data_IF_930914281374
#
_entry.id   IF_930914281374
#
_cell.length_a   1.000
_cell.length_b   1.000
_cell.length_c   1.000
_cell.angle_alpha   90.00
_cell.angle_beta   90.00
_cell.angle_gamma   90.00
#
_symmetry.space_group_name_H-M   'P 1'
#
loop_
_entity.id
_entity.type
_entity.pdbx_description
1 polymer ?
#
# COMPACT_ATOMS: atom_id res chain seq x y z
N UNK A 1 -8.05 2.35 -10.48
CA UNK A 1 -7.34 3.63 -10.59
C UNK A 1 -6.15 3.96 -10.16
N UNK A 2 -5.86 3.18 -9.23
CA UNK A 2 -4.90 2.79 -8.62
C UNK A 2 -3.07 3.23 -9.43
N UNK A 3 -3.23 2.11 -11.08
CA UNK A 3 -2.50 2.15 -11.80
C UNK A 3 -1.13 3.59 -11.66
N UNK A 4 -1.75 4.26 -11.84
CA UNK A 4 -1.56 6.13 -12.39
C UNK A 4 -0.23 6.33 -10.93
N UNK A 5 -1.08 6.05 -10.10
CA UNK A 5 0.29 6.09 -8.60
C UNK A 5 1.49 5.24 -8.26
N UNK A 6 1.59 3.94 -8.99
CA UNK A 6 2.42 3.07 -9.14
C UNK A 6 3.51 3.87 -10.38
N UNK A 7 3.06 3.96 -11.78
CA UNK A 7 3.82 4.71 -12.03
C UNK A 7 4.67 6.05 -12.11
N UNK A 8 3.77 6.92 -11.32
CA UNK A 8 4.26 8.28 -11.30
C UNK A 8 4.98 7.83 -9.71
N UNK A 9 4.86 7.38 -9.22
CA UNK A 9 6.13 6.71 -7.80
C UNK A 9 7.08 6.24 -8.35
N UNK A 10 6.98 5.64 -9.10
CA UNK A 10 8.27 4.83 -9.77
C UNK A 10 9.28 5.80 -10.88
N UNK A 11 8.30 6.80 -11.43
CA UNK A 11 8.92 7.64 -12.15
C UNK A 11 9.62 9.41 -11.52
N UNK A 12 8.90 9.29 -10.08
CA UNK A 12 9.69 9.92 -9.21
C UNK A 12 10.71 9.39 -8.71
N UNK A 13 10.69 7.94 -8.66
CA UNK A 13 12.30 7.30 -7.87
C UNK A 13 13.16 7.19 -8.89
N UNK A 14 12.96 7.24 -10.28
CA UNK A 14 13.73 7.05 -11.26
C UNK A 14 14.24 8.28 -11.51
N UNK A 15 13.65 9.51 -11.74
CA UNK A 15 14.30 10.87 -11.45
C UNK A 15 15.28 11.26 -10.48
N UNK A 16 14.41 10.48 -9.32
CA UNK A 16 15.63 10.71 -8.11
C UNK A 16 17.00 10.18 -7.78
N UNK A 17 16.69 9.06 -8.57
CA UNK A 17 18.31 8.37 -8.92
C UNK A 17 19.14 7.46 -9.65
N UNK A 18 17.71 7.86 -11.04
CA UNK A 18 18.36 7.66 -12.14
C UNK A 18 18.61 8.84 -12.96
N UNK A 19 18.27 9.20 -14.29
CA UNK A 19 17.95 10.05 -14.86
C UNK A 19 17.14 11.21 -14.99
N UNK A 20 17.73 12.59 -15.19
CA UNK A 20 17.10 13.68 -15.28
C UNK A 20 15.60 13.49 -16.00
N UNK A 21 14.30 13.27 -15.85
CA UNK A 21 13.08 13.54 -16.94
C UNK A 21 13.29 14.33 -17.85
N UNK A 22 13.34 13.81 -18.98
CA UNK A 22 13.30 14.42 -20.71
C UNK A 22 12.07 15.17 -20.42
N UNK A 23 12.03 16.48 -21.45
CA UNK A 23 10.84 17.07 -21.76
C UNK A 23 9.97 16.38 -22.56
N UNK A 24 10.22 15.61 -23.32
CA UNK A 24 8.78 14.05 -24.03
C UNK A 24 7.88 13.75 -22.80
N UNK A 25 9.03 12.94 -21.98
CA UNK A 25 8.87 12.44 -20.77
C UNK A 25 7.82 13.07 -19.75
N UNK A 26 8.29 14.42 -19.22
CA UNK A 26 6.94 15.47 -18.98
C UNK A 26 5.82 15.57 -18.63
N UNK A 27 6.22 15.98 -20.35
CA UNK A 27 4.57 16.09 -21.16
C UNK A 27 3.73 14.79 -20.99
N UNK A 28 4.15 13.90 -21.29
CA UNK A 28 3.18 12.59 -20.85
C UNK A 28 2.86 12.70 -19.55
N UNK A 29 3.92 12.75 -18.50
CA UNK A 29 3.58 12.63 -17.43
C UNK A 29 2.53 13.92 -16.90
N UNK A 30 2.83 14.95 -17.31
CA UNK A 30 1.47 15.56 -16.73
C UNK A 30 0.33 15.76 -16.98
N UNK A 31 0.19 15.03 -18.44
CA UNK A 31 -1.40 14.49 -19.33
C UNK A 31 -1.32 13.44 -18.51
N UNK A 32 -0.63 12.54 -18.06
CA UNK A 32 -1.25 11.40 -16.98
C UNK A 32 -1.78 12.32 -15.94
N UNK A 33 -0.96 13.34 -14.97
CA UNK A 33 -1.31 13.61 -13.82
C UNK A 33 -2.92 14.72 -14.29
N UNK A 34 -2.69 15.22 -15.58
CA UNK A 34 -4.10 16.08 -15.43
C UNK A 34 -5.40 15.11 -16.23
N UNK A 35 -4.81 13.70 -16.44
CA UNK A 35 -6.54 13.09 -16.56
C UNK A 35 -6.70 12.40 -15.22
N UNK A 36 -5.80 12.20 -14.53
CA UNK A 36 -6.16 11.77 -12.80
C UNK A 36 -6.87 12.90 -12.18
N UNK A 37 -6.21 13.75 -12.32
CA UNK A 37 -6.96 15.36 -11.72
C UNK A 37 -8.69 15.33 -11.90
N UNK A 38 -8.99 15.27 -13.34
CA UNK A 38 -10.20 15.01 -13.83
C UNK A 38 -10.77 13.66 -13.59
N UNK A 39 -10.07 12.13 -13.16
CA UNK A 39 -10.94 11.27 -13.31
C UNK A 39 -10.70 10.15 -11.84
N UNK A 40 -9.99 10.82 -10.82
CA UNK A 40 -9.89 10.04 -9.38
C UNK A 40 -11.25 9.51 -8.29
N UNK A 41 -12.43 10.37 -8.69
CA UNK A 41 -13.69 10.29 -8.24
C UNK A 41 -14.66 9.26 -8.89
N UNK A 42 -14.01 8.18 -10.01
CA UNK A 42 -14.74 7.56 -10.46
C UNK A 42 -14.51 5.79 -9.16
N UNK A 43 -15.75 5.22 -9.69
CA UNK A 43 -15.78 3.60 -9.18
C UNK A 43 -14.83 2.74 -10.25
N UNK A 44 -14.29 1.70 -9.31
CA UNK A 44 -13.00 1.05 -10.10
C UNK A 44 -13.27 -0.41 -9.37
N UNK A 45 -12.60 -0.94 -9.26
CA UNK A 45 -11.75 -2.76 -8.74
C UNK A 45 -11.38 -2.88 -8.02
N UNK A 46 -10.39 -1.47 -7.21
CA UNK A 46 -9.53 -1.70 -6.92
C UNK A 46 -8.60 -2.35 -7.14
N UNK A 47 -7.28 -2.50 -6.08
CA UNK A 47 -5.66 -3.42 -6.32
C UNK A 47 -6.10 -4.99 -6.46
N UNK A 48 -6.91 -5.29 -5.70
CA UNK A 48 -7.35 -6.96 -5.91
C UNK A 48 -8.32 -7.07 -7.22
N UNK A 49 -8.56 -6.65 -7.94
CA UNK A 49 -10.03 -6.70 -9.02
C UNK A 49 -10.53 -7.37 -8.63
N UNK A 50 -11.13 -6.86 -7.72
CA UNK A 50 -12.51 -7.43 -7.21
C UNK A 50 -13.67 -7.52 -8.03
N UNK A 51 -13.85 -8.75 -8.82
CA UNK A 51 -15.38 -9.04 -9.90
C UNK A 51 -16.72 -8.82 -9.37
N UNK A 52 -16.62 -7.78 -7.89
CA UNK A 52 -18.03 -7.58 -7.32
C UNK A 52 -18.39 -6.22 -8.52
N UNK A 53 -19.89 -5.51 -7.97
CA UNK A 53 -19.92 -3.61 -8.39
C UNK A 53 -18.43 -2.89 -7.99
N UNK A 54 -18.13 -2.17 -9.38
CA UNK A 54 -17.21 -0.86 -8.74
C UNK A 54 -17.55 0.03 -7.82
N UNK A 55 -16.87 -0.19 -6.73
CA UNK A 55 -16.94 0.55 -5.82
C UNK A 55 -15.60 1.98 -5.63
N UNK A 56 -15.65 2.63 -4.47
CA UNK A 56 -14.52 3.87 -4.59
C UNK A 56 -13.71 2.91 -3.30
N UNK A 57 -12.46 2.46 -3.65
CA UNK A 57 -11.74 1.82 -3.04
C UNK A 57 -10.73 2.78 -2.15
N UNK A 58 -10.25 2.84 -0.72
CA UNK A 58 -9.32 3.35 -0.40
C UNK A 58 -7.85 3.49 -1.09
N UNK A 59 -7.43 1.90 -1.34
CA UNK A 59 -6.04 2.25 -2.26
C UNK A 59 -6.36 3.00 -3.49
N UNK A 60 -7.67 2.67 -4.20
CA UNK A 60 -7.18 3.45 -5.58
C UNK A 60 -7.25 5.15 -4.83
N UNK A 61 -8.32 5.69 -4.26
CA UNK A 61 -8.27 6.69 -3.65
C UNK A 61 -6.62 7.66 -3.34
N UNK A 62 -5.87 6.58 -2.49
CA UNK A 62 -4.92 6.84 -1.86
C UNK A 62 -3.81 6.82 -3.21
N UNK A 63 -3.53 5.65 -4.34
CA UNK A 63 -2.39 5.61 -5.23
C UNK A 63 -2.79 7.06 -6.04
N UNK A 64 -4.34 7.42 -6.88
CA UNK A 64 -4.65 8.81 -7.05
C UNK A 64 -3.77 10.37 -6.25
N UNK A 65 -3.97 10.09 -4.76
CA UNK A 65 -3.31 10.88 -4.67
C UNK A 65 -2.01 10.91 -4.94
N UNK A 66 -1.49 9.92 -4.55
CA UNK A 66 -0.11 9.24 -4.70
C UNK A 66 0.58 10.06 -6.26
N UNK A 67 -0.20 9.68 -7.20
CA UNK A 67 -0.07 10.39 -8.64
C UNK A 67 0.27 11.79 -8.77
N UNK A 68 -0.89 12.26 -7.98
CA UNK A 68 -0.71 13.83 -8.64
C UNK A 68 0.27 14.34 -7.38
N UNK A 69 0.73 14.05 -6.32
CA UNK A 69 1.36 14.41 -5.03
C UNK A 69 3.04 14.09 -5.56
N UNK A 70 3.59 12.77 -6.28
CA UNK A 70 4.66 12.72 -7.10
C UNK A 70 4.62 13.67 -8.34
N UNK A 71 3.91 13.99 -9.08
CA UNK A 71 3.65 15.14 -9.92
C UNK A 71 4.10 16.42 -9.81
N UNK A 72 2.85 16.69 -8.61
CA UNK A 72 3.28 18.11 -8.05
C UNK A 72 4.74 18.30 -7.32
N UNK A 73 5.54 17.34 -7.08
CA UNK A 73 7.00 16.85 -6.41
C UNK A 73 8.01 17.15 -7.88
N UNK A 74 7.63 16.76 -8.72
CA UNK A 74 8.50 16.41 -9.71
C UNK A 74 8.56 17.90 -10.55
N UNK A 75 7.23 18.44 -10.97
CA UNK A 75 7.42 20.00 -11.42
C UNK A 75 8.05 21.05 -10.30
N UNK A 76 7.40 20.97 -9.24
CA UNK A 76 8.56 21.74 -8.41
C UNK A 76 9.77 21.56 -8.09
N UNK A 77 10.19 20.82 -7.84
CA UNK A 77 12.21 20.30 -7.69
C UNK A 77 12.83 20.17 -9.02
N UNK A 78 12.30 20.05 -10.07
CA UNK A 78 12.65 20.66 -11.67
C UNK A 78 12.66 21.81 -12.33
N UNK A 79 11.50 22.58 -11.80
CA UNK A 79 10.97 23.43 -11.78
C UNK A 79 10.39 23.78 -13.64
N UNK A 80 9.64 22.40 -13.68
CA UNK A 80 8.75 21.61 -14.42
C UNK A 80 7.40 22.97 -15.30
N UNK A 81 7.40 23.35 -15.93
CA UNK A 81 5.73 23.94 -16.70
C UNK A 81 4.40 22.62 -15.92
N UNK A 82 3.86 23.54 -15.05
CA UNK A 82 2.46 22.55 -15.14
C UNK A 82 1.55 23.46 -14.48
N UNK A 83 0.23 22.93 -14.38
CA UNK A 83 -1.04 23.90 -13.90
C UNK A 83 -1.11 23.32 -12.08
N UNK A 84 -0.06 23.57 -11.23
CA UNK A 84 0.45 23.43 -10.16
C UNK A 84 -0.49 23.90 -8.94
N UNK A 85 -1.40 24.61 -9.26
CA UNK A 85 -2.74 25.30 -8.14
C UNK A 85 -3.99 24.33 -8.49
N UNK A 86 -4.26 23.64 -9.68
CA UNK A 86 -4.81 22.57 -9.90
C UNK A 86 -4.61 21.53 -9.45
N UNK A 87 -3.50 20.64 -9.71
CA UNK A 87 -3.11 19.53 -9.11
C UNK A 87 -3.10 19.52 -7.49
N UNK A 88 -2.72 20.38 -6.84
CA UNK A 88 -2.96 20.88 -5.65
C UNK A 88 -4.04 20.96 -4.88
N UNK A 89 -5.25 21.48 -5.94
CA UNK A 89 -6.52 21.43 -4.84
C UNK A 89 -6.91 20.11 -5.47
N UNK A 90 -6.62 19.36 -6.52
CA UNK A 90 -7.22 17.82 -6.47
C UNK A 90 -6.60 16.79 -5.59
N UNK A 91 -5.03 16.97 -5.70
CA UNK A 91 -4.44 16.59 -4.16
C UNK A 91 -5.25 16.62 -2.62
N UNK A 92 -5.42 18.12 -2.83
CA UNK A 92 -6.32 18.40 -1.35
C UNK A 92 -7.71 17.81 -1.41
N UNK A 93 -8.05 17.47 -2.46
CA UNK A 93 -9.33 17.07 -2.02
C UNK A 93 -9.07 15.61 -1.94
N UNK A 94 -8.45 14.77 -2.70
CA UNK A 94 -8.04 13.46 -2.33
C UNK A 94 -7.97 13.21 -1.23
N UNK A 95 -7.11 13.88 -0.81
CA UNK A 95 -6.34 13.68 0.68
C UNK A 95 -8.08 13.84 1.98
N UNK A 96 -8.72 14.84 1.71
CA UNK A 96 -9.92 15.08 2.77
C UNK A 96 -10.82 14.03 2.05
N UNK A 97 -10.97 13.70 1.19
CA UNK A 97 -11.94 12.79 0.96
C UNK A 97 -11.59 10.99 1.45
N UNK A 98 -10.01 11.22 1.42
CA UNK A 98 -9.65 10.32 2.44
C UNK A 98 -9.90 10.23 4.08
N UNK A 99 -9.71 11.36 4.13
CA UNK A 99 -10.12 11.55 5.83
C UNK A 99 -11.45 11.18 5.96
N UNK A 100 -12.83 11.78 5.41
CA UNK A 100 -13.52 12.19 5.38
C UNK A 100 -14.70 11.25 5.35
N UNK A 101 -14.00 10.17 4.31
CA UNK A 101 -15.05 8.76 4.02
C UNK A 101 -14.80 7.75 4.00
N UNK A 102 -12.82 7.38 4.29
CA UNK A 102 -12.56 5.93 4.72
C UNK A 102 -12.39 5.42 5.86
N UNK A 103 -12.19 7.00 7.13
CA UNK A 103 -12.25 6.73 8.40
C UNK A 103 -13.34 6.39 8.65
N UNK A 104 -13.62 5.03 9.81
CA UNK A 104 -14.56 4.44 10.11
C UNK A 104 -14.45 4.95 11.44
N UNK A 105 -15.42 5.88 12.96
CA UNK A 105 -14.96 5.45 13.69
C UNK A 105 -15.20 5.12 14.89
N UNK A 106 -16.66 4.14 14.62
CA UNK A 106 -17.15 3.36 14.90
C UNK A 106 -15.68 2.14 15.46
N UNK A 107 -15.19 1.85 14.06
CA UNK A 107 -14.27 0.77 14.16
C UNK A 107 -13.08 1.11 14.58
N UNK A 108 -13.14 2.61 14.80
CA UNK A 108 -11.61 3.17 14.82
C UNK A 108 -10.29 3.17 13.64
N UNK A 109 -11.15 3.05 12.67
CA UNK A 109 -10.25 2.17 11.41
C UNK A 109 -10.09 2.56 10.24
N UNK A 110 -9.29 3.22 9.40
CA UNK A 110 -9.61 2.59 7.52
C UNK A 110 -10.67 1.57 6.84
N UNK A 111 -11.41 2.16 6.69
CA UNK A 111 -11.66 0.74 6.06
C UNK A 111 -11.95 0.83 4.10
N UNK A 112 -12.11 -0.38 3.68
CA UNK A 112 -11.48 -0.67 2.11
C UNK A 112 -11.89 0.09 1.27
N UNK A 113 -13.08 0.34 1.53
CA UNK A 113 -14.46 1.05 0.52
C UNK A 113 -15.10 1.93 1.09
N UNK A 114 -15.50 3.00 0.66
CA UNK A 114 -16.14 3.85 0.79
C UNK A 114 -17.82 3.49 0.98
N UNK A 115 -18.38 3.62 2.47
CA UNK A 115 -19.53 3.00 3.29
C UNK A 115 -19.45 1.73 3.47
N UNK A 116 -17.99 1.11 3.34
CA UNK A 116 -18.05 -0.41 4.20
C UNK A 116 -17.51 -0.22 5.61
N UNK A 117 -17.73 -1.11 6.41
CA UNK A 117 -17.04 -1.57 7.94
C UNK A 117 -16.25 -2.71 8.07
N UNK A 118 -15.63 -2.79 6.85
CA UNK A 118 -14.94 -3.93 6.44
C UNK A 118 -13.26 -3.25 6.17
N UNK A 119 -12.20 -4.01 6.90
CA UNK A 119 -10.86 -4.03 6.99
C UNK A 119 -10.18 -4.14 5.52
N UNK A 120 -9.46 -3.89 4.73
CA UNK A 120 -8.72 -4.28 3.67
C UNK A 120 -6.83 -4.15 3.76
N UNK A 121 -6.17 -4.91 3.46
CA UNK A 121 -4.61 -4.90 3.75
C UNK A 121 -3.96 -3.63 3.00
N UNK A 122 -4.79 -3.37 1.85
CA UNK A 122 -4.21 -2.10 0.76
C UNK A 122 -4.58 -0.80 2.40
N UNK A 123 -5.42 -0.82 3.22
CA UNK A 123 -4.73 0.54 4.00
C UNK A 123 -2.71 0.34 4.74
N UNK A 124 -2.64 -0.34 4.86
CA UNK A 124 -0.99 -0.72 4.84
C UNK A 124 0.13 0.09 3.79
N UNK A 125 -0.64 0.32 2.38
CA UNK A 125 0.41 1.08 1.72
C UNK A 125 0.38 2.93 2.37
N UNK A 126 -0.70 3.24 2.84
CA UNK A 126 -0.78 4.27 3.64
C UNK A 126 -0.02 4.94 4.11
N UNK A 127 0.89 4.47 5.05
CA UNK A 127 2.19 4.65 5.87
C UNK A 127 3.49 4.71 4.90
N UNK A 128 3.04 3.36 3.77
CA UNK A 128 4.22 3.09 2.81
C UNK A 128 4.48 4.41 2.26
N UNK A 129 3.52 5.03 1.19
CA UNK A 129 3.08 5.98 0.37
C UNK A 129 3.59 7.40 0.88
N UNK A 130 3.84 7.11 2.52
CA UNK A 130 4.07 8.64 3.43
C UNK A 130 2.40 9.76 3.33
N UNK A 131 1.59 8.53 2.94
CA UNK A 131 0.29 9.79 3.12
C UNK A 131 0.30 10.14 4.74
N UNK A 132 0.03 8.89 5.49
CA UNK A 132 -0.21 9.34 7.01
C UNK A 132 1.39 9.31 7.82
N UNK A 133 1.46 9.65 8.68
CA UNK A 133 2.39 9.23 9.39
C UNK A 133 2.25 8.01 10.17
N UNK A 134 3.66 7.39 10.23
CA UNK A 134 2.78 5.66 11.08
C UNK A 134 2.70 6.03 12.51
N UNK A 135 3.25 7.19 12.96
CA UNK A 135 2.89 7.41 14.68
C UNK A 135 1.85 7.73 14.68
N UNK A 136 0.94 8.18 13.88
CA UNK A 136 -0.35 8.65 14.09
C UNK A 136 -1.16 8.28 14.81
N UNK A 137 -2.07 8.62 15.86
CA UNK A 137 -3.08 7.94 16.49
C UNK A 137 -3.54 7.24 15.66
N UNK A 138 -4.95 7.48 14.76
CA UNK A 138 -5.89 6.79 14.03
C UNK A 138 -5.22 5.95 13.14
N UNK A 139 -3.87 5.95 12.24
CA UNK A 139 -2.77 4.74 12.04
C UNK A 139 -2.67 3.81 12.85
N UNK A 140 -2.26 4.12 13.93
CA UNK A 140 -1.96 3.14 15.06
C UNK A 140 -3.08 2.37 15.26
N UNK A 141 -4.13 3.07 15.69
CA UNK A 141 -5.45 2.05 15.82
C UNK A 141 -6.06 1.43 14.63
N UNK A 142 -5.75 1.77 13.64
CA UNK A 142 -5.97 0.89 11.91
C UNK A 142 -5.03 -0.04 12.10
N UNK A 143 -3.77 0.04 12.51
CA UNK A 143 -2.67 -0.85 12.25
C UNK A 143 -2.74 -2.20 13.34
N UNK A 144 -3.60 -1.89 14.95
CA UNK A 144 -4.23 -2.64 15.74
C UNK A 144 -5.21 -3.10 14.87
N UNK A 145 -6.52 -2.96 14.45
CA UNK A 145 -7.19 -2.99 13.71
C UNK A 145 -6.92 -4.67 12.49
N UNK A 146 -6.14 -4.00 12.13
CA UNK A 146 -5.67 -5.03 10.99
C UNK A 146 -4.78 -6.71 11.88
N UNK A 147 -4.07 -6.15 13.03
CA UNK A 147 -3.68 -7.32 13.76
C UNK A 147 -4.66 -7.73 14.54
N UNK A 148 -5.97 -7.81 15.00
CA UNK A 148 -7.02 -8.02 15.52
C UNK A 148 -7.38 -8.73 14.49
N UNK A 149 -7.98 -8.45 12.87
CA UNK A 149 -8.92 -8.87 12.21
C UNK A 149 -8.03 -9.29 11.01
N UNK A 150 -7.40 -8.62 10.72
CA UNK A 150 -6.28 -9.66 9.59
C UNK A 150 -4.97 -11.05 9.71
N UNK A 151 -4.61 -10.41 10.83
CA UNK A 151 -3.13 -11.80 10.90
C UNK A 151 -4.06 -13.10 11.53
N UNK A 152 -2.98 -14.22 10.94
CA UNK A 152 -3.19 -15.27 11.43
C UNK A 152 -1.69 -15.68 11.75
N UNK A 153 -1.30 -15.81 12.88
CA UNK A 153 -0.02 -15.56 13.32
C UNK A 153 1.14 -14.61 12.78
N UNK A 154 1.96 -14.87 11.94
CA UNK A 154 2.20 -14.02 11.62
C UNK A 154 2.02 -13.56 9.78
N UNK A 155 0.79 -13.98 9.12
CA UNK A 155 0.40 -13.89 7.89
C UNK A 155 -0.85 -12.82 7.82
N UNK A 156 -1.10 -12.10 7.18
CA UNK A 156 -1.83 -11.32 6.36
C UNK A 156 -2.47 -11.44 5.73
N UNK A 157 -4.30 -11.38 5.86
CA UNK A 157 -5.21 -11.84 4.82
C UNK A 157 -5.83 -10.71 3.65
N UNK A 158 -6.28 -10.63 2.71
CA UNK A 158 -6.33 -8.89 2.21
C UNK A 158 -6.87 -8.88 2.42
N UNK A 159 -8.47 -9.20 2.79
CA UNK A 159 -9.57 -8.77 3.45
C UNK A 159 -10.38 -9.78 4.71
N UNK A 160 -11.38 -8.84 5.11
CA UNK A 160 -12.05 -9.92 6.25
C UNK A 160 -12.30 -11.28 5.84
N UNK A 161 -12.54 -12.56 6.11
CA UNK A 161 -13.32 -13.75 5.50
C UNK A 161 -14.46 -13.74 6.68
N UNK A 162 -15.12 -13.53 6.66
CA UNK A 162 -16.61 -13.23 6.95
C UNK A 162 -17.65 -13.54 6.17
N UNK A 163 -18.28 -14.46 6.07
CA UNK A 163 -19.38 -15.00 5.10
C UNK A 163 -20.17 -14.62 3.77
N UNK A 164 -19.33 -14.07 3.48
CA UNK A 164 -19.68 -13.85 1.72
C UNK A 164 -18.50 -13.50 0.50
N UNK A 165 -18.41 -14.16 -0.20
CA UNK A 165 -17.40 -14.37 -1.63
C UNK A 165 -17.39 -12.83 -1.81
N UNK A 166 -16.27 -12.32 -1.31
CA UNK A 166 -15.85 -10.75 -1.68
C UNK A 166 -15.29 -10.79 -3.23
N UNK A 167 -14.62 -11.94 -3.32
CA UNK A 167 -13.99 -12.12 -4.87
C UNK A 167 -14.68 -13.26 -6.37
N UNK A 168 -15.81 -13.66 -5.44
CA UNK A 168 -16.89 -14.51 -6.08
C UNK A 168 -15.93 -16.20 -6.49
N UNK A 169 -15.08 -16.28 -5.49
CA UNK A 169 -14.08 -17.49 -5.92
C UNK A 169 -14.52 -18.21 -4.70
N UNK A 170 -14.79 -19.34 -4.82
CA UNK A 170 -15.52 -20.32 -3.75
C UNK A 170 -13.98 -21.70 -3.09
N UNK A 171 -13.84 -21.02 -1.87
CA UNK A 171 -12.49 -21.63 -1.11
C UNK A 171 -12.38 -20.67 0.33
N UNK A 172 -11.54 -21.50 0.94
CA UNK A 172 -10.90 -20.26 1.93
C UNK A 172 -9.78 -20.03 1.51
N UNK A 173 -9.79 -18.54 1.24
CA UNK A 173 -8.15 -17.89 0.25
C UNK A 173 -7.10 -17.82 1.55
N UNK A 174 -6.07 -18.12 1.00
CA UNK A 174 -4.95 -18.41 1.76
C UNK A 174 -4.37 -16.78 2.55
N UNK A 175 -3.35 -16.99 2.88
CA UNK A 175 -3.00 -15.58 3.62
C UNK A 175 -2.19 -15.10 1.86
N UNK A 176 -1.67 -13.42 2.10
CA UNK A 176 -1.22 -12.95 0.98
C UNK A 176 0.26 -12.69 1.59
N UNK A 177 1.22 -12.77 0.86
CA UNK A 177 2.54 -12.70 1.25
C UNK A 177 3.25 -11.44 1.47
N UNK A 178 2.85 -10.13 0.02
CA UNK A 178 3.12 -8.92 0.43
C UNK A 178 2.41 -8.50 1.84
N UNK A 179 0.88 -9.01 2.06
CA UNK A 179 0.53 -7.83 2.93
C UNK A 179 1.15 -8.11 3.88
N UNK A 180 1.62 -9.69 4.48
CA UNK A 180 2.83 -9.85 5.56
C UNK A 180 3.73 -9.01 5.65
N UNK A 181 4.58 -8.66 4.33
CA UNK A 181 6.08 -8.07 4.40
C UNK A 181 5.38 -6.60 4.76
N UNK A 182 4.24 -5.93 4.08
CA UNK A 182 3.71 -4.55 4.40
C UNK A 182 3.35 -4.50 5.91
N UNK A 183 2.71 -5.52 6.25
CA UNK A 183 2.93 -5.47 7.89
C UNK A 183 4.19 -4.93 8.51
N UNK A 184 4.45 -5.86 8.65
CA UNK A 184 6.24 -6.13 8.70
C UNK A 184 7.06 -4.22 8.52
N UNK A 185 6.57 -4.14 7.58
CA UNK A 185 7.13 -2.48 7.72
C UNK A 185 6.57 -1.63 8.31
N UNK A 186 4.98 -1.33 8.09
CA UNK A 186 4.28 -0.73 9.44
C UNK A 186 4.60 -1.15 10.99
N UNK A 187 4.81 -1.97 11.45
CA UNK A 187 5.47 -2.07 12.50
C UNK A 187 6.94 -1.60 12.90
N UNK A 188 7.32 -1.80 12.03
CA UNK A 188 9.20 -1.37 12.01
C UNK A 188 8.45 0.18 11.97
N UNK A 189 7.94 1.11 11.20
CA UNK A 189 7.92 2.21 10.94
C UNK A 189 7.24 3.10 11.83
N UNK A 190 6.00 2.08 12.88
CA UNK A 190 5.39 2.38 13.60
C UNK A 190 6.74 2.67 15.34
N UNK A 191 7.58 1.71 15.26
CA UNK A 191 8.69 2.06 16.13
C UNK A 191 8.26 0.61 17.17
N UNK A 192 7.64 -0.29 16.61
CA UNK A 192 7.71 -1.93 17.25
C UNK A 192 8.79 -2.80 16.62
N UNK A 193 9.83 -2.63 16.48
CA UNK A 193 10.87 -3.47 16.36
C UNK A 193 11.03 -4.39 16.76
N UNK A 194 10.63 -4.83 18.19
CA UNK A 194 10.63 -5.94 18.50
C UNK A 194 9.82 -6.78 17.85
N UNK A 195 8.51 -6.92 17.71
CA UNK A 195 7.50 -7.21 16.93
C UNK A 195 7.72 -7.28 15.39
N UNK A 196 8.16 -6.13 14.91
CA UNK A 196 8.57 -6.20 13.19
C UNK A 196 9.60 -7.28 13.34
N UNK A 197 10.86 -7.52 14.05
CA UNK A 197 11.65 -8.04 13.41
C UNK A 197 11.39 -10.13 13.52
N UNK A 198 10.67 -10.28 14.94
CA UNK A 198 9.96 -11.61 15.16
C UNK A 198 8.83 -11.98 14.24
N UNK A 199 8.04 -11.39 13.49
CA UNK A 199 7.29 -11.64 12.41
C UNK A 199 7.96 -11.89 10.78
N UNK A 200 9.31 -10.70 10.99
CA UNK A 200 9.85 -10.92 9.81
C UNK A 200 10.81 -12.17 9.29
N UNK A 201 11.09 -12.44 10.97
CA UNK A 201 12.32 -13.99 11.25
C UNK A 201 11.52 -15.17 10.78
N UNK A 202 9.65 -15.06 10.89
CA UNK A 202 9.21 -16.13 10.90
C UNK A 202 8.59 -15.87 9.50
N UNK A 203 8.48 -14.56 9.17
CA UNK A 203 8.03 -14.95 7.01
C UNK A 203 9.36 -15.38 6.36
N UNK A 204 10.81 -15.27 6.81
CA UNK A 204 11.43 -15.66 6.27
C UNK A 204 11.61 -17.50 6.29
N UNK A 205 11.12 -17.69 7.39
CA UNK A 205 11.12 -19.16 7.53
C UNK A 205 10.16 -19.83 6.46
N UNK A 206 9.02 -19.43 5.82
CA UNK A 206 8.17 -19.75 4.51
C UNK A 206 8.82 -19.54 3.26
N UNK A 207 10.21 -19.10 3.08
CA UNK A 207 10.87 -19.41 1.66
C UNK A 207 11.04 -20.79 1.31
N UNK A 208 10.80 -20.85 0.18
CA UNK A 208 11.30 -21.80 -0.53
C UNK A 208 12.92 -22.35 -0.16
N UNK A 209 13.42 -23.36 -0.54
CA UNK A 209 14.91 -23.95 -0.79
C UNK A 209 15.63 -22.81 -1.56
N UNK A 210 15.09 -21.82 -2.34
CA UNK A 210 15.93 -21.12 -3.44
C UNK A 210 15.22 -19.40 -2.97
N UNK A 211 14.92 -19.24 -1.45
CA UNK A 211 14.74 -18.16 -1.18
C UNK A 211 13.75 -17.30 -1.71
N UNK A 212 13.08 -17.91 -2.65
CA UNK A 212 11.79 -17.59 -3.30
C UNK A 212 10.20 -18.09 -2.76
N UNK A 213 9.45 -16.96 -2.94
CA UNK A 213 8.19 -16.72 -2.39
C UNK A 213 6.83 -17.26 -3.30
N UNK A 214 5.94 -17.87 -3.11
CA UNK A 214 4.55 -17.43 -4.01
C UNK A 214 3.94 -16.04 -3.25
N UNK A 215 2.48 -15.64 -3.77
CA UNK A 215 1.47 -15.09 -4.16
C UNK A 215 0.86 -15.30 -2.50
N UNK A 216 0.39 -16.02 -2.15
CA UNK A 216 -0.09 -16.95 -1.16
C UNK A 216 0.66 -17.79 -0.39
N UNK A 217 0.38 -17.72 0.75
CA UNK A 217 0.40 -19.05 1.85
C UNK A 217 -0.67 -19.88 2.58
N UNK A 218 -1.12 -21.10 1.73
CA UNK A 218 -2.14 -21.70 2.38
C UNK A 218 -1.99 -22.04 3.82
N UNK A 219 -2.91 -23.19 4.83
CA UNK A 219 -3.22 -23.55 6.17
C UNK A 219 -1.62 -23.89 6.65
N UNK A 220 -1.19 -25.13 6.28
CA UNK A 220 -0.17 -25.30 6.32
C UNK A 220 1.49 -24.81 5.84
N UNK A 221 1.08 -23.72 5.51
CA UNK A 221 2.22 -23.13 4.95
C UNK A 221 2.81 -23.34 3.49
N UNK A 222 2.05 -24.02 2.57
CA UNK A 222 2.01 -24.14 1.46
C UNK A 222 2.00 -22.93 0.50
N UNK A 223 2.74 -23.12 -0.83
CA UNK A 223 2.39 -21.58 -1.53
C UNK A 223 1.89 -22.15 -2.44
N UNK A 224 0.94 -21.27 -3.07
CA UNK A 224 -0.34 -21.03 -3.72
C UNK A 224 -0.30 -19.62 -4.71
N UNK A 225 -0.94 -19.70 -5.66
CA UNK A 225 -1.20 -18.58 -6.51
C UNK A 225 0.13 -18.58 -7.43
N UNK A 226 0.31 -17.30 -7.93
CA UNK A 226 1.58 -17.03 -8.86
C UNK A 226 3.29 -17.26 -8.28
N UNK A 227 3.59 -17.91 -8.56
CA UNK A 227 5.12 -18.75 -8.13
C UNK A 227 6.51 -18.41 -9.43
N UNK A 228 7.57 -17.92 -8.83
CA UNK A 228 8.03 -16.53 -7.81
C UNK A 228 6.67 -15.49 -7.95
N UNK A 229 6.94 -13.94 -7.10
CA UNK A 229 5.38 -13.62 -6.76
C UNK A 229 6.55 -12.47 -7.06
N UNK A 230 6.47 -11.47 -7.74
CA UNK A 230 7.73 -10.50 -7.86
C UNK A 230 7.73 -9.80 -6.79
N UNK A 231 5.95 -9.20 -6.81
CA UNK A 231 5.57 -8.42 -5.51
C UNK A 231 5.68 -8.68 -4.17
N UNK A 232 5.51 -9.66 -4.40
CA UNK A 232 6.31 -10.16 -2.59
C UNK A 232 7.47 -10.00 -2.20
N UNK A 233 8.52 -10.39 -3.84
CA UNK A 233 9.76 -9.83 -3.38
C UNK A 233 10.26 -8.43 -3.28
N UNK A 234 9.57 -7.93 -3.61
CA UNK A 234 9.51 -6.28 -3.50
C UNK A 234 9.14 -5.75 -2.42
N UNK A 235 8.31 -6.30 -1.86
CA UNK A 235 7.94 -5.89 -0.29
C UNK A 235 8.85 -6.27 0.91
N UNK A 236 9.05 -7.46 0.57
CA UNK A 236 10.11 -8.46 1.74
C UNK A 236 11.42 -7.39 1.65
N UNK A 237 11.62 -6.49 0.40
CA UNK A 237 13.42 -5.88 0.01
C UNK A 237 12.99 -4.88 0.83
N UNK A 238 11.76 -4.14 0.71
CA UNK A 238 11.58 -2.90 1.46
C UNK A 238 11.23 -2.79 3.21
N UNK A 239 11.10 -3.96 3.60
CA UNK A 239 10.75 -4.20 5.01
C UNK A 239 11.87 -4.44 5.61
N UNK A 240 12.63 -5.36 4.71
CA UNK A 240 14.13 -5.68 5.06
C UNK A 240 15.23 -4.47 5.44
N UNK A 241 14.96 -3.92 4.05
CA UNK A 241 15.47 -2.47 4.45
C UNK A 241 15.43 -1.20 5.85
N UNK A 242 13.84 -1.25 6.06
CA UNK A 242 13.66 -0.18 6.87
C UNK A 242 13.94 -1.01 8.30
N UNK A 243 13.62 -2.30 8.44
CA UNK A 243 13.72 -2.65 9.46
C UNK A 243 14.96 -2.72 9.88
N UNK A 244 16.46 -3.11 9.15
CA UNK A 244 17.64 -3.30 9.47
C UNK A 244 18.12 -1.82 9.94
N UNK A 245 17.60 -0.38 8.91
CA UNK A 245 17.69 0.86 9.79
C UNK A 245 18.00 1.31 10.57
N UNK A 246 16.06 0.39 11.19
CA UNK A 246 15.93 1.16 12.17
C UNK A 246 16.49 0.64 13.63
N UNK A 247 16.94 -0.98 13.40
CA UNK A 247 17.36 -1.80 14.25
C UNK A 247 18.92 -1.22 14.82
N UNK A 248 19.31 -1.03 13.70
CA UNK A 248 20.87 0.08 13.68
C UNK A 248 20.54 1.38 14.07
N UNK A 249 19.94 2.10 14.15
CA UNK A 249 19.57 3.19 14.40
C UNK A 249 19.12 3.27 16.19
N UNK A 250 18.32 2.13 16.55
CA UNK A 250 18.02 1.68 17.45
C UNK A 250 19.48 1.07 18.49
N UNK A 251 20.63 0.97 17.94
CA UNK A 251 21.96 0.52 18.79
C UNK A 251 21.56 -1.14 18.84
N UNK A 252 20.83 -1.74 18.03
CA UNK A 252 20.73 -3.48 17.70
C UNK A 252 22.26 -3.33 16.80
N UNK A 253 22.96 -3.86 17.50
CA UNK A 253 24.16 -4.90 16.64
C UNK A 253 23.93 -5.94 16.45
N UNK A 254 23.84 -6.24 14.38
CA UNK A 254 23.85 -7.79 14.17
C UNK A 254 24.33 -9.24 14.56
#
# INVERSE_FOLDING_TARGET
>A
LDIYGELLDSLYLYDKYGEITSYDLWERVAAVVEWVCSNWNQPDEGIWEVRSERRHFLSSRLMCWVAIDRGVRLAVKRSLPAPLEKWRAARDAIYRDIWDNFWDPEEEAFVGHKGSTRLDAACLLMPLMRFISPTDPRWLSTLRAVERRLLEDSLVHRYEIQGEEVDGLAGTEGTFSICSFWYVECLSRAGDLQQARFLFEKMLAYANHLGLYSEELGPSGEHLGNFPQAFTHLALISAAYDLDRRLSDAGWIA
#
